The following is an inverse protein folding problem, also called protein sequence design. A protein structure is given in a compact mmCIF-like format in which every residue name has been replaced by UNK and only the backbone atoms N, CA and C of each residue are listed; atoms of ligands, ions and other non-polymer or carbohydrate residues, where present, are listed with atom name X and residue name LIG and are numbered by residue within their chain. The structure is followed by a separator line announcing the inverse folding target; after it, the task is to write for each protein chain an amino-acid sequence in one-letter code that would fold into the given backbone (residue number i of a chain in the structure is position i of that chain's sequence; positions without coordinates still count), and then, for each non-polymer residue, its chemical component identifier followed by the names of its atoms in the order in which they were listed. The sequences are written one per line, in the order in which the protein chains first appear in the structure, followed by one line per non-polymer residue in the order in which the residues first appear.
data_IF_297099676749
#
_entry.id   IF_297099676749
#
_cell.length_a   1.000
_cell.length_b   1.000
_cell.length_c   1.000
_cell.angle_alpha   90.00
_cell.angle_beta   90.00
_cell.angle_gamma   90.00
#
_symmetry.space_group_name_H-M   'P 1'
#
loop_
_entity.id
_entity.type
_entity.pdbx_description
1 polymer ?
#
# COMPACT_ATOMS: atom_id res chain seq x y z
N UNK A 1 -12.79 -0.76 14.61
CA UNK A 1 -13.10 -2.03 14.13
C UNK A 1 -12.85 -2.52 16.38
N UNK A 2 -13.62 -3.30 16.70
CA UNK A 2 -13.89 -3.37 17.82
C UNK A 2 -13.06 -4.45 18.00
N UNK A 3 -12.37 -5.86 16.82
CA UNK A 3 -11.63 -6.74 17.10
C UNK A 3 -10.29 -6.70 17.79
N UNK A 4 -9.86 -5.53 17.32
CA UNK A 4 -8.31 -5.79 17.71
C UNK A 4 -7.88 -5.08 19.49
N UNK A 5 -9.30 -4.87 19.65
CA UNK A 5 -9.43 -4.25 20.49
C UNK A 5 -9.86 -5.35 21.60
N UNK A 6 -11.03 -5.98 21.59
CA UNK A 6 -11.41 -7.27 22.12
C UNK A 6 -10.42 -8.43 22.99
N UNK A 7 -9.06 -8.39 22.29
CA UNK A 7 -8.17 -9.29 22.67
C UNK A 7 -6.77 -8.71 22.59
N UNK A 8 -6.47 -7.68 23.43
CA UNK A 8 -5.50 -6.82 23.22
C UNK A 8 -4.33 -7.84 23.63
N UNK A 9 -4.47 -8.48 24.06
CA UNK A 9 -2.80 -9.50 24.85
C UNK A 9 -2.66 -10.14 23.70
N UNK A 10 -3.34 -10.77 22.95
CA UNK A 10 -3.50 -12.06 22.01
C UNK A 10 -2.86 -11.03 20.71
N UNK A 11 -3.23 -9.96 20.20
CA UNK A 11 -2.30 -8.83 19.42
C UNK A 11 -1.13 -8.31 19.60
N UNK A 12 -0.84 -8.03 20.81
CA UNK A 12 1.14 -7.51 21.04
C UNK A 12 1.71 -8.74 20.19
N UNK A 13 1.67 -9.82 20.63
CA UNK A 13 2.96 -10.56 19.70
C UNK A 13 2.63 -11.02 18.46
N UNK A 14 1.30 -10.91 17.62
CA UNK A 14 1.22 -10.81 16.35
C UNK A 14 2.25 -10.43 15.30
N UNK A 15 2.96 -11.10 14.68
CA UNK A 15 4.04 -10.80 13.43
C UNK A 15 3.34 -10.41 12.04
N UNK A 16 2.42 -11.21 11.82
CA UNK A 16 1.85 -11.19 10.59
C UNK A 16 0.56 -11.59 10.57
N UNK A 17 -0.84 -10.34 9.82
CA UNK A 17 -1.82 -10.67 9.84
C UNK A 17 -2.47 -10.53 8.25
N UNK A 18 -3.07 -11.89 8.08
CA UNK A 18 -3.72 -12.03 6.95
C UNK A 18 -5.63 -11.44 7.10
N UNK A 19 -5.86 -11.03 5.88
CA UNK A 19 -7.24 -11.18 6.21
C UNK A 19 -7.61 -10.98 4.65
N UNK A 20 -9.33 -11.62 4.55
CA UNK A 20 -9.52 -11.86 3.47
C UNK A 20 -11.39 -11.65 3.44
N UNK A 21 -11.87 -10.58 2.93
CA UNK A 21 -12.93 -10.44 2.65
C UNK A 21 -13.24 -9.49 3.59
N UNK A 22 -12.63 -8.57 4.17
CA UNK A 22 -13.08 -7.64 5.12
C UNK A 22 -13.42 -6.28 4.36
N UNK A 23 -14.39 -5.54 5.11
CA UNK A 23 -14.76 -4.04 4.65
C UNK A 23 -14.24 -3.32 5.76
N UNK A 24 -13.59 -2.42 5.77
CA UNK A 24 -13.09 -1.23 6.40
C UNK A 24 -13.80 0.32 6.68
N UNK A 25 -13.61 0.67 7.57
CA UNK A 25 -13.37 2.17 8.18
C UNK A 25 -12.10 2.68 7.73
N UNK A 26 -12.75 4.04 7.73
CA UNK A 26 -11.56 5.03 7.21
C UNK A 26 -10.56 4.91 8.14
N UNK A 27 -10.40 4.79 9.42
CA UNK A 27 -9.38 5.07 10.74
C UNK A 27 -8.63 3.15 10.53
N UNK A 28 -9.58 1.91 10.49
CA UNK A 28 -9.52 0.80 11.07
C UNK A 28 -8.53 -0.20 10.65
N UNK A 29 -7.80 -0.10 9.37
CA UNK A 29 -6.74 -0.17 9.33
C UNK A 29 -5.23 0.26 9.52
N UNK A 30 -5.26 1.68 9.94
CA UNK A 30 -4.58 2.00 11.02
C UNK A 30 -4.62 1.93 12.32
N UNK A 31 -5.59 2.01 12.97
CA UNK A 31 -5.96 1.51 14.04
C UNK A 31 -5.57 -0.15 14.72
N UNK A 32 -5.23 -0.88 13.59
CA UNK A 32 -5.15 -2.49 13.30
C UNK A 32 -3.45 -2.26 13.40
N UNK A 33 -2.84 -1.75 12.55
CA UNK A 33 -1.30 -1.76 12.85
C UNK A 33 -0.88 -1.17 13.67
N UNK A 34 -1.82 -0.07 15.21
CA UNK A 34 -1.42 0.37 15.79
C UNK A 34 -1.43 -0.45 16.94
N UNK A 35 -2.68 -1.13 17.22
CA UNK A 35 -2.85 -2.25 18.30
C UNK A 35 -1.82 -3.53 17.98
N UNK A 36 -1.07 -3.52 16.84
CA UNK A 36 -0.19 -4.56 16.63
C UNK A 36 1.11 -4.48 17.03
N UNK A 37 1.94 -3.98 18.07
CA UNK A 37 3.25 -3.52 18.13
C UNK A 37 4.00 -4.18 18.01
N UNK A 38 3.97 -5.42 17.46
CA UNK A 38 5.29 -6.45 16.49
C UNK A 38 4.83 -6.73 15.15
N UNK A 39 3.72 -6.11 14.75
CA UNK A 39 3.15 -6.31 13.57
C UNK A 39 4.22 -5.70 12.33
N UNK A 40 4.86 -6.92 11.90
CA UNK A 40 6.06 -6.86 10.63
C UNK A 40 5.48 -6.62 9.32
N UNK A 41 4.34 -7.72 8.95
CA UNK A 41 3.34 -8.48 7.64
C UNK A 41 1.90 -8.27 7.67
N UNK A 42 1.56 -7.31 7.11
CA UNK A 42 0.27 -7.17 6.68
C UNK A 42 -0.18 -7.87 5.50
N UNK A 43 -1.34 -8.56 5.17
CA UNK A 43 -2.00 -8.85 3.88
C UNK A 43 -3.27 -8.42 4.00
N UNK A 44 -3.91 -7.51 3.17
CA UNK A 44 -5.16 -7.72 3.03
C UNK A 44 -5.67 -7.88 1.35
N UNK A 45 -6.32 -9.21 1.71
CA UNK A 45 -7.23 -9.62 0.37
C UNK A 45 -8.18 -9.63 -0.11
N UNK A 46 -9.04 -9.16 -1.37
CA UNK A 46 -10.05 -9.09 -1.40
C UNK A 46 -10.99 -8.41 -0.36
N UNK A 47 -10.27 -6.98 0.40
CA UNK A 47 -10.53 -6.36 1.20
C UNK A 47 -11.13 -4.93 0.85
N UNK A 48 -11.43 -4.13 1.38
CA UNK A 48 -11.73 -2.59 1.08
C UNK A 48 -12.09 -1.66 2.09
N UNK A 49 -12.39 -0.64 1.76
CA UNK A 49 -12.93 0.62 2.63
C UNK A 49 -14.63 0.65 2.52
N UNK A 50 -15.62 0.96 3.03
CA UNK A 50 -17.15 1.22 3.31
C UNK A 50 -17.24 2.11 2.14
N UNK A 51 -16.70 3.37 2.00
CA UNK A 51 -16.75 3.83 0.68
C UNK A 51 -15.37 3.73 -0.09
N UNK A 52 -15.98 3.00 -1.46
CA UNK A 52 -14.66 2.88 -2.16
C UNK A 52 -14.45 3.61 -3.22
N UNK A 53 -14.61 4.65 -2.86
CA UNK A 53 -14.28 6.16 -3.49
C UNK A 53 -13.86 6.91 -2.79
N UNK A 54 -12.84 6.50 -1.86
CA UNK A 54 -12.28 7.02 -0.73
C UNK A 54 -10.81 6.53 -0.74
N UNK A 55 -9.92 7.24 -0.35
CA UNK A 55 -8.63 7.52 0.53
C UNK A 55 -8.06 6.34 1.20
N UNK A 56 -7.67 5.24 1.02
CA UNK A 56 -6.83 4.66 2.39
C UNK A 56 -5.15 5.16 2.98
N UNK A 57 -5.46 6.01 3.47
CA UNK A 57 -4.45 6.84 4.65
C UNK A 57 -3.85 5.80 5.85
N UNK A 58 -2.64 5.51 5.67
CA UNK A 58 -1.76 5.17 6.43
C UNK A 58 -0.89 6.00 7.65
N UNK A 59 -0.75 6.13 8.51
CA UNK A 59 -0.15 6.81 9.11
C UNK A 59 0.13 6.39 10.39
N UNK A 60 1.28 5.60 10.45
CA UNK A 60 1.66 4.74 11.50
C UNK A 60 3.23 5.19 12.08
N UNK A 61 4.06 6.04 12.71
CA UNK A 61 5.11 6.29 12.71
C UNK A 61 5.87 5.50 13.42
N UNK A 62 5.28 4.96 14.69
CA UNK A 62 5.89 3.94 15.39
C UNK A 62 5.91 2.66 15.49
N UNK A 63 5.42 2.10 14.11
CA UNK A 63 5.03 0.64 13.58
C UNK A 63 6.39 0.17 13.29
N UNK A 64 6.79 -1.34 13.74
CA UNK A 64 7.45 -1.89 12.86
C UNK A 64 7.05 -2.79 11.96
N UNK A 65 6.02 -2.26 10.94
CA UNK A 65 5.47 -2.71 9.79
C UNK A 65 6.83 -2.22 8.81
N UNK A 66 7.27 -3.69 7.94
CA UNK A 66 8.20 -3.88 7.28
C UNK A 66 7.19 -4.55 5.84
N UNK A 67 6.54 -4.54 5.56
CA UNK A 67 5.84 -5.01 4.72
C UNK A 67 4.09 -4.93 4.51
N UNK A 68 3.63 -4.28 3.20
CA UNK A 68 1.95 -4.35 3.35
C UNK A 68 1.73 -5.00 1.60
N UNK A 69 0.73 -5.76 1.96
CA UNK A 69 0.57 -6.40 0.77
C UNK A 69 -1.17 -6.17 0.62
N UNK A 70 -1.51 -5.61 -0.46
CA UNK A 70 -2.68 -5.44 -1.11
C UNK A 70 -3.13 -6.31 -2.09
N UNK A 71 -4.39 -7.07 -1.86
CA UNK A 71 -4.55 -7.77 -3.19
C UNK A 71 -5.94 -8.09 -3.31
N UNK A 72 -6.31 -7.48 -4.88
CA UNK A 72 -8.01 -6.93 -4.75
C UNK A 72 -8.56 -5.86 -3.93
N UNK A 73 -7.98 -4.94 -3.31
CA UNK A 73 -7.97 -3.98 -1.96
C UNK A 73 -8.87 -2.74 -3.10
N UNK A 74 -10.18 -2.94 -2.47
CA UNK A 74 -11.03 -1.72 -2.80
C UNK A 74 -11.19 -0.54 -2.28
N UNK A 75 -10.39 0.97 -2.50
CA UNK A 75 -10.61 1.47 -2.62
C UNK A 75 -10.33 2.55 -3.56
N UNK A 76 -9.64 4.12 -3.71
CA UNK A 76 -9.95 5.32 -4.78
C UNK A 76 -7.81 5.14 -5.09
N UNK A 77 -7.26 5.21 -4.34
CA UNK A 77 -5.43 5.05 -4.07
C UNK A 77 -5.53 4.67 -2.23
N UNK A 78 -3.96 4.24 -2.36
CA UNK A 78 -3.59 4.28 -1.07
C UNK A 78 -2.60 5.29 -0.51
N UNK A 79 -2.55 5.60 0.35
CA UNK A 79 -1.36 7.19 0.54
C UNK A 79 -1.06 6.74 1.93
N UNK A 80 0.69 6.13 1.64
CA UNK A 80 1.27 6.10 3.13
C UNK A 80 1.82 7.35 3.44
N UNK A 81 1.57 7.94 4.91
CA UNK A 81 1.39 9.12 4.84
C UNK A 81 2.84 9.36 5.67
N UNK A 82 3.35 8.25 6.93
CA UNK A 82 4.23 8.09 7.68
C UNK A 82 4.56 6.72 8.20
N UNK A 83 5.17 5.62 7.44
CA UNK A 83 5.59 4.37 7.79
C UNK A 83 7.04 3.94 7.44
N UNK A 84 7.76 4.31 8.80
CA UNK A 84 9.30 4.42 8.74
C UNK A 84 10.21 3.31 8.46
N UNK A 85 9.18 2.08 8.90
CA UNK A 85 9.95 0.79 8.75
C UNK A 85 9.64 -0.40 7.49
N UNK A 86 8.97 0.72 6.76
CA UNK A 86 8.14 -0.62 5.24
C UNK A 86 9.46 -0.44 4.36
N UNK A 87 9.62 -1.79 3.90
CA UNK A 87 10.67 -2.30 3.39
C UNK A 87 9.62 -2.88 1.82
N UNK A 88 8.71 -3.41 1.73
CA UNK A 88 8.11 -3.88 0.82
C UNK A 88 6.60 -2.97 0.67
N UNK A 89 6.01 -2.74 -0.32
CA UNK A 89 4.62 -2.55 -0.97
C UNK A 89 4.71 -3.36 -1.94
N UNK A 90 3.35 -4.32 -1.50
CA UNK A 90 3.03 -4.62 -3.32
C UNK A 90 1.16 -4.65 -3.08
N UNK A 91 0.75 -4.04 -4.54
CA UNK A 91 -0.44 -3.47 -4.52
C UNK A 91 -0.40 -4.74 -6.09
N UNK A 92 -1.29 -5.25 -6.15
CA UNK A 92 -2.19 -6.52 -7.10
C UNK A 92 -3.72 -5.61 -7.01
N UNK A 93 -4.16 -5.51 -7.89
CA UNK A 93 -5.27 -4.75 -8.57
C UNK A 93 -5.95 -4.97 -9.74
N UNK A 94 -7.26 -5.52 -10.02
CA UNK A 94 -8.02 -5.68 -11.41
C UNK A 94 -7.63 -4.27 -12.03
N UNK A 95 -8.26 -2.81 -11.08
CA UNK A 95 -8.44 -1.75 -11.72
C UNK A 95 -8.21 -0.62 -10.06
N UNK A 96 -7.42 0.29 -10.46
CA UNK A 96 -6.69 1.36 -9.39
C UNK A 96 -6.47 2.84 -10.66
N UNK A 97 -7.19 3.87 -9.88
CA UNK A 97 -6.50 5.12 -10.06
C UNK A 97 -5.06 5.54 -10.07
N UNK A 98 -4.57 6.18 -11.04
CA UNK A 98 -2.73 6.48 -11.30
C UNK A 98 -2.73 7.46 -10.64
N UNK A 99 -2.09 7.58 -9.61
CA UNK A 99 -0.79 6.18 -9.30
C UNK A 99 -2.05 5.91 -7.98
N UNK A 100 -1.62 3.96 -8.09
CA UNK A 100 -2.48 3.54 -7.05
C UNK A 100 -2.08 3.37 -6.06
N UNK A 101 -0.70 4.17 -5.45
CA UNK A 101 -0.03 4.37 -4.38
C UNK A 101 0.73 5.71 -4.02
N UNK A 102 0.58 6.28 -2.91
CA UNK A 102 1.48 7.67 -2.77
C UNK A 102 2.01 7.31 -1.81
N UNK A 103 3.49 7.74 -1.69
CA UNK A 103 4.46 8.17 -0.74
C UNK A 103 4.66 9.55 -0.37
N UNK A 104 4.21 9.48 1.45
CA UNK A 104 5.00 10.78 1.97
C UNK A 104 6.69 10.23 2.92
N UNK A 105 6.49 9.73 4.17
CA UNK A 105 7.82 9.37 4.82
C UNK A 105 8.14 7.87 4.94
N UNK A 106 8.93 7.48 3.91
CA UNK A 106 9.01 5.51 3.70
C UNK A 106 10.33 5.51 3.57
N UNK A 107 11.52 6.05 3.98
CA UNK A 107 13.17 6.10 4.14
C UNK A 107 13.34 4.75 4.16
N UNK A 108 12.80 3.38 4.40
CA UNK A 108 13.67 2.58 4.41
C UNK A 108 13.10 1.52 3.42
N UNK A 109 12.06 2.05 2.05
CA UNK A 109 11.09 1.28 1.31
C UNK A 109 12.25 1.03 0.38
N UNK A 110 12.39 -0.26 -0.21
CA UNK A 110 13.26 -0.78 -1.27
C UNK A 110 12.94 -1.16 -2.21
N UNK A 111 11.91 -2.17 -2.09
CA UNK A 111 11.04 -2.51 -2.87
C UNK A 111 9.45 -2.37 -3.36
N UNK A 112 8.90 -2.05 -4.50
CA UNK A 112 7.42 -1.81 -5.26
C UNK A 112 6.80 -2.41 -5.93
N UNK A 113 5.86 -3.46 -5.93
CA UNK A 113 5.60 -4.35 -7.01
C UNK A 113 4.16 -3.72 -7.16
N UNK A 114 3.40 -3.30 -8.08
CA UNK A 114 2.65 -2.71 -8.97
C UNK A 114 2.04 -3.69 -10.18
N UNK A 115 0.85 -4.36 -9.47
CA UNK A 115 0.61 -6.10 -10.51
C UNK A 115 -0.72 -5.53 -10.67
N UNK A 116 -1.25 -5.71 -12.12
CA UNK A 116 -2.55 -5.72 -12.79
C UNK A 116 -2.81 -6.45 -13.71
N UNK A 117 -4.37 -7.13 -13.47
CA UNK A 117 -4.56 -8.46 -14.44
C UNK A 117 -5.45 -7.72 -15.66
N UNK A 118 -6.12 -6.68 -15.25
CA UNK A 118 -7.47 -6.51 -16.67
C UNK A 118 -7.43 -4.68 -17.07
N UNK A 119 -7.76 -4.44 -17.88
CA UNK A 119 -7.76 -2.99 -18.78
C UNK A 119 -8.40 -2.37 -18.54
N UNK A 120 -7.90 -1.53 -18.48
CA UNK A 120 -8.05 0.37 -19.23
C UNK A 120 -7.21 1.64 -18.24
N UNK A 121 -5.91 1.53 -18.77
CA UNK A 121 -5.50 2.87 -18.61
C UNK A 121 -5.88 3.92 -19.30
N UNK A 122 -6.55 4.76 -18.81
CA UNK A 122 -7.15 6.17 -19.75
C UNK A 122 -5.98 6.65 -19.62
N UNK A 123 -5.12 6.99 -18.83
CA UNK A 123 -3.84 7.59 -18.70
C UNK A 123 -2.57 6.91 -18.68
N UNK A 124 -1.19 7.21 -18.82
CA UNK A 124 -0.13 6.98 -18.76
C UNK A 124 0.25 6.97 -17.21
N UNK A 125 1.05 5.70 -16.88
CA UNK A 125 1.28 5.70 -15.10
C UNK A 125 2.62 6.91 -15.20
N UNK A 126 2.38 7.67 -14.10
CA UNK A 126 3.01 8.90 -14.04
C UNK A 126 4.26 8.32 -12.87
N UNK A 127 5.56 7.51 -13.05
CA UNK A 127 6.53 7.71 -12.04
C UNK A 127 6.48 8.40 -11.11
N UNK A 128 6.86 9.27 -11.50
CA UNK A 128 7.31 10.56 -10.39
C UNK A 128 6.31 10.49 -9.09
N UNK A 129 5.07 10.14 -9.56
CA UNK A 129 3.94 10.20 -8.29
C UNK A 129 3.58 9.01 -7.90
N UNK A 130 4.72 7.85 -8.42
CA UNK A 130 4.51 6.71 -7.42
C UNK A 130 5.89 6.07 -6.90
N UNK A 131 6.81 6.79 -7.42
CA UNK A 131 8.12 6.86 -6.43
C UNK A 131 8.59 7.54 -5.08
N UNK A 132 8.69 6.73 -4.17
CA UNK A 132 9.08 7.30 -2.81
C UNK A 132 10.59 8.20 -2.71
N UNK A 133 10.22 9.54 -2.89
CA UNK A 133 11.01 10.44 -2.87
C UNK A 133 11.91 10.32 -1.49
N UNK A 134 11.38 10.07 -0.41
CA UNK A 134 12.07 10.08 0.54
C UNK A 134 12.81 8.71 1.04
N UNK A 135 13.15 8.20 0.22
CA UNK A 135 13.32 6.39 0.65
C UNK A 135 14.65 6.81 -0.21
N UNK A 136 15.94 6.96 0.17
CA UNK A 136 17.21 7.10 -0.59
C UNK A 136 17.91 5.28 -0.55
N UNK A 137 16.78 4.22 -0.55
CA UNK A 137 17.19 2.97 -0.36
C UNK A 137 16.17 2.11 -1.46
N UNK A 138 15.71 2.76 -2.06
CA UNK A 138 14.57 2.77 -3.59
C UNK A 138 15.82 1.74 -4.19
N UNK A 139 15.49 0.38 -4.73
CA UNK A 139 16.06 -0.51 -5.25
C UNK A 139 15.61 -0.98 -6.46
N UNK A 140 14.42 -1.30 -6.56
CA UNK A 140 13.50 -2.56 -7.27
C UNK A 140 11.96 -1.88 -7.26
N UNK A 141 11.55 -1.73 -8.62
CA UNK A 141 10.59 -1.32 -8.89
C UNK A 141 9.62 -2.52 -9.64
N UNK A 142 8.95 -3.18 -9.56
CA UNK A 142 8.32 -4.73 -9.84
C UNK A 142 6.72 -4.35 -11.22
N UNK A 143 7.14 -4.18 -12.29
CA UNK A 143 6.06 -3.69 -12.87
C UNK A 143 5.21 -5.02 -13.42
N UNK A 144 4.11 -5.58 -13.08
CA UNK A 144 3.60 -6.54 -14.19
C UNK A 144 2.31 -6.95 -14.33
N UNK A 145 1.66 -5.85 -15.65
CA UNK A 145 0.05 -6.10 -16.17
C UNK A 145 -0.33 -6.90 -17.22
N UNK A 146 0.49 -8.10 -17.24
CA UNK A 146 0.32 -9.34 -17.76
C UNK A 146 0.69 -8.76 -19.36
N UNK A 147 -0.20 -8.74 -20.27
CA UNK A 147 0.20 -9.03 -22.05
C UNK A 147 -0.04 -7.49 -22.23
N UNK A 148 -0.22 -6.92 -21.66
CA UNK A 148 -0.83 -5.24 -21.67
C UNK A 148 0.07 -4.26 -22.42
N UNK A 149 -0.29 -3.55 -22.88
CA UNK A 149 0.89 -2.35 -23.54
C UNK A 149 0.73 -1.24 -22.92
N UNK A 150 1.59 -1.11 -21.45
CA UNK A 150 1.86 -0.08 -21.21
C UNK A 150 2.43 1.21 -21.38
N UNK A 151 1.36 2.51 -21.31
CA UNK A 151 2.21 3.95 -21.82
C UNK A 151 2.70 4.22 -20.01
N UNK A 152 4.02 3.94 -20.10
CA UNK A 152 4.52 4.42 -19.35
C UNK A 152 4.92 6.14 -19.84
N UNK A 153 4.64 7.23 -18.93
CA UNK A 153 4.79 8.35 -19.30
C UNK A 153 6.56 8.90 -19.10
N UNK A 154 7.14 8.92 -19.88
CA UNK A 154 8.50 9.17 -20.15
C UNK A 154 8.68 11.01 -19.28
N UNK A 155 8.48 10.96 -17.76
CA UNK A 155 8.67 11.82 -17.64
C UNK A 155 9.97 12.70 -17.76
N UNK A 156 10.25 14.27 -17.73
CA UNK A 156 11.37 14.54 -18.21
C UNK A 156 12.30 14.43 -17.08
N UNK A 157 13.65 14.39 -17.23
CA UNK A 157 14.62 13.55 -16.27
C UNK A 157 14.84 14.50 -14.76
N UNK A 158 14.16 15.77 -15.15
CA UNK A 158 14.32 16.56 -14.12
C UNK A 158 13.16 15.99 -12.82
N UNK A 159 11.96 15.74 -13.78
CA UNK A 159 10.82 15.21 -12.71
C UNK A 159 11.57 13.76 -12.02
N UNK A 160 12.32 13.20 -12.16
CA UNK A 160 12.68 11.86 -11.78
C UNK A 160 13.97 12.44 -10.73
N UNK A 161 14.58 13.26 -10.32
CA UNK A 161 15.65 13.69 -9.39
C UNK A 161 14.82 14.78 -8.48
#
# INVERSE_FOLDING_TARGET
MSFSRSYPVTFRWLMMLKFNDLVFGHSDVTDLIRACNRLRHLTLSSCGLVDRHSVLKIDTPHSRLHELCFIGFRCRWIELIDVPKLTEVRFQSSRFENPPVRFGYVPELRCLFLISRIISFSAPLALSGCLPWSSRNFSNLYLDFGSQMMWIWMEHPKQLT
#
